data_IF_096017699218
#
_entry.id   IF_096017699218
#
_cell.length_a   1.000
_cell.length_b   1.000
_cell.length_c   1.000
_cell.angle_alpha   90.00
_cell.angle_beta   90.00
_cell.angle_gamma   90.00
#
_symmetry.space_group_name_H-M   'P 1'
#
loop_
_entity.id
_entity.type
_entity.pdbx_description
1 polymer ?
#
# COMPACT_ATOMS: atom_id res chain seq x y z
N UNK A 1 6.48 2.54 -10.38
CA UNK A 1 6.77 3.99 -9.84
C UNK A 1 4.96 4.24 -8.99
N UNK A 2 4.12 3.92 -9.73
CA UNK A 2 2.40 4.49 -8.86
C UNK A 2 2.29 3.22 -7.57
N UNK A 3 2.89 2.36 -7.50
CA UNK A 3 2.65 2.08 -6.03
C UNK A 3 3.52 2.35 -5.25
N UNK A 4 4.76 2.78 -5.07
CA UNK A 4 5.96 3.48 -4.62
C UNK A 4 4.97 4.49 -4.02
N UNK A 5 4.64 5.30 -4.95
CA UNK A 5 4.10 6.81 -4.82
C UNK A 5 3.05 6.81 -3.49
N UNK A 6 2.01 5.71 -4.13
CA UNK A 6 0.55 5.54 -2.68
C UNK A 6 0.97 4.95 -1.89
N UNK A 7 1.87 4.41 -1.10
CA UNK A 7 2.58 3.53 -0.01
C UNK A 7 3.15 4.68 0.53
N UNK A 8 3.70 5.69 -0.19
CA UNK A 8 4.51 6.98 1.18
C UNK A 8 3.60 8.02 0.56
N UNK A 9 2.55 8.01 -0.08
CA UNK A 9 1.40 9.04 0.35
C UNK A 9 0.95 8.54 1.68
N UNK A 10 0.46 6.99 1.73
CA UNK A 10 -0.08 6.46 2.84
C UNK A 10 0.55 6.36 4.01
N UNK A 11 1.79 6.48 4.14
CA UNK A 11 2.51 6.76 5.17
C UNK A 11 2.81 8.01 5.65
N UNK A 12 2.99 8.99 4.62
CA UNK A 12 2.89 10.24 5.00
C UNK A 12 1.35 10.75 5.83
N UNK A 13 0.48 10.04 5.47
CA UNK A 13 -1.37 10.38 6.04
C UNK A 13 -1.20 9.96 7.64
N UNK A 14 -0.39 8.82 7.74
CA UNK A 14 -0.37 7.99 9.15
C UNK A 14 0.28 8.47 9.84
N UNK A 15 1.72 8.92 9.10
CA UNK A 15 2.33 9.86 10.15
C UNK A 15 1.60 11.19 11.19
N UNK A 16 1.07 12.26 9.60
CA UNK A 16 -0.06 13.36 9.96
C UNK A 16 -1.14 12.65 11.17
N UNK A 17 -1.91 11.79 11.36
CA UNK A 17 -2.67 11.06 12.38
C UNK A 17 -1.69 10.78 13.93
N UNK A 18 -0.79 10.08 13.62
CA UNK A 18 0.29 9.77 14.64
C UNK A 18 0.54 10.82 15.26
N UNK A 19 1.17 11.82 14.69
CA UNK A 19 1.81 13.35 15.21
C UNK A 19 0.64 14.28 15.79
N UNK A 20 -0.53 14.21 14.75
CA UNK A 20 -1.73 15.29 15.20
C UNK A 20 -2.41 14.64 16.64
N UNK A 21 -2.79 13.25 16.58
CA UNK A 21 -3.44 12.82 17.85
C UNK A 21 -2.34 12.87 19.10
N UNK A 22 -1.32 13.45 18.99
CA UNK A 22 0.08 13.37 19.78
C UNK A 22 -0.20 14.99 20.74
N UNK A 23 -0.67 15.83 19.94
CA UNK A 23 -1.18 17.71 20.07
C UNK A 23 -2.68 16.99 21.29
N UNK A 24 -3.33 16.39 21.18
CA UNK A 24 -4.35 16.18 21.98
C UNK A 24 -4.76 14.86 22.43
N UNK A 25 -3.59 14.66 23.67
CA UNK A 25 -4.23 13.35 24.18
C UNK A 25 -5.19 12.97 25.21
N UNK A 26 -6.11 13.71 25.55
CA UNK A 26 -7.07 13.76 26.16
C UNK A 26 -8.48 13.24 25.12
N UNK A 27 -8.58 13.14 24.34
CA UNK A 27 -9.94 12.79 23.60
C UNK A 27 -9.17 11.71 22.38
N UNK A 28 -9.35 10.54 22.42
CA UNK A 28 -9.19 9.18 22.05
C UNK A 28 -10.33 9.57 21.05
N UNK A 29 -11.42 10.23 20.96
CA UNK A 29 -12.42 10.15 19.82
C UNK A 29 -11.80 11.54 18.57
N UNK A 30 -11.16 12.10 19.16
CA UNK A 30 -10.51 13.02 17.77
C UNK A 30 -9.25 12.22 17.26
N UNK A 31 -9.44 11.24 17.90
CA UNK A 31 -8.21 10.25 16.83
C UNK A 31 -8.69 9.35 15.95
N UNK A 32 -9.57 8.76 15.82
CA UNK A 32 -10.87 8.24 15.43
C UNK A 32 -11.36 9.28 14.08
N UNK A 33 -11.87 10.43 14.55
CA UNK A 33 -12.54 11.62 13.43
C UNK A 33 -11.27 11.77 12.57
N UNK A 34 -10.50 12.17 13.36
CA UNK A 34 -9.09 12.69 12.49
C UNK A 34 -9.05 11.09 11.53
N UNK A 35 -8.90 10.14 11.93
CA UNK A 35 -8.69 8.51 11.14
C UNK A 35 -9.70 8.80 9.72
N UNK A 36 -11.33 8.87 10.57
CA UNK A 36 -12.21 9.06 8.96
C UNK A 36 -11.97 10.09 8.55
N UNK A 37 -11.72 11.43 8.94
CA UNK A 37 -11.32 12.40 7.50
C UNK A 37 -10.06 12.84 6.77
N UNK A 38 -8.72 11.73 7.11
CA UNK A 38 -7.89 11.66 6.58
C UNK A 38 -8.12 10.40 5.07
N UNK A 39 -9.03 9.28 5.69
CA UNK A 39 -9.39 8.37 5.27
C UNK A 39 -10.27 9.08 3.85
N UNK A 40 -11.46 9.43 4.29
CA UNK A 40 -11.69 10.96 3.12
C UNK A 40 -11.03 11.37 2.32
N UNK A 41 -10.04 12.00 2.59
CA UNK A 41 -8.70 13.35 2.02
C UNK A 41 -8.27 11.94 0.84
N UNK A 42 -8.16 10.88 1.60
CA UNK A 42 -7.24 9.58 0.50
C UNK A 42 -8.01 8.99 -0.63
N UNK A 43 -9.71 9.25 -0.51
CA UNK A 43 -10.48 8.63 -1.44
C UNK A 43 -10.75 10.10 -2.52
N UNK A 44 -10.43 11.02 -1.83
CA UNK A 44 -10.51 12.05 -2.64
C UNK A 44 -9.39 12.45 -3.77
N UNK A 45 -8.07 12.22 -2.84
CA UNK A 45 -7.21 12.65 -3.85
C UNK A 45 -6.91 11.35 -4.80
N UNK A 46 -7.53 10.35 -4.42
CA UNK A 46 -7.42 9.30 -5.48
C UNK A 46 -7.80 9.54 -6.76
N UNK A 47 -8.71 10.87 -7.44
CA UNK A 47 -8.94 11.40 -8.25
C UNK A 47 -7.80 12.01 -9.51
N UNK A 48 -6.80 11.61 -8.52
CA UNK A 48 -5.53 12.11 -9.56
C UNK A 48 -4.76 10.88 -10.13
N UNK A 49 -5.17 11.01 -11.30
CA UNK A 49 -4.15 9.47 -12.72
C UNK A 49 -3.40 8.46 -12.04
N UNK A 50 -2.31 9.60 -11.08
CA UNK A 50 -0.90 9.00 -10.57
C UNK A 50 -1.08 8.53 -9.00
N UNK A 51 -2.32 8.84 -8.71
CA UNK A 51 -2.62 8.37 -6.84
C UNK A 51 -3.85 7.53 -7.16
N UNK A 52 -4.08 7.28 -8.41
CA UNK A 52 -5.47 5.86 -8.29
C UNK A 52 -5.57 4.64 -7.19
N UNK A 53 -4.46 4.31 -6.95
CA UNK A 53 -4.04 3.01 -6.45
C UNK A 53 -4.44 3.33 -4.95
N UNK A 54 -5.62 3.74 -4.45
CA UNK A 54 -6.05 3.84 -3.19
C UNK A 54 -5.48 2.65 -2.59
N UNK A 55 -5.46 1.18 -2.79
CA UNK A 55 -5.07 -0.05 -2.02
C UNK A 55 -3.85 0.10 -1.28
N UNK A 56 -3.03 0.99 -2.35
CA UNK A 56 -1.61 1.03 -1.83
C UNK A 56 -1.27 2.11 -0.67
N UNK A 57 -2.04 3.40 -0.65
CA UNK A 57 -2.27 4.40 0.14
C UNK A 57 -2.99 4.03 1.54
N UNK A 58 -3.81 2.88 1.42
CA UNK A 58 -4.11 2.26 2.82
C UNK A 58 -2.77 1.37 3.34
N UNK A 59 -2.33 0.08 2.14
CA UNK A 59 -1.07 -0.68 2.43
C UNK A 59 -0.02 0.19 3.67
N UNK A 60 0.23 1.44 2.71
CA UNK A 60 1.14 2.13 4.07
C UNK A 60 1.03 2.94 4.71
N UNK A 61 -0.12 3.30 5.12
CA UNK A 61 -0.56 3.49 6.25
C UNK A 61 -1.01 2.37 7.47
N UNK A 62 -1.41 1.24 6.80
CA UNK A 62 -1.76 -0.10 8.07
C UNK A 62 -0.13 0.56 8.21
N UNK A 63 0.94 0.02 7.50
CA UNK A 63 2.01 -0.50 7.76
C UNK A 63 2.60 0.61 8.74
N UNK A 64 2.14 1.91 8.72
CA UNK A 64 3.26 2.96 9.78
C UNK A 64 2.17 2.95 11.38
N UNK A 65 1.27 2.70 11.16
CA UNK A 65 0.54 2.16 12.19
C UNK A 65 1.07 1.25 12.97
N UNK A 66 1.37 -0.31 12.36
CA UNK A 66 1.88 -1.28 12.78
C UNK A 66 3.04 -0.68 13.22
N UNK A 67 3.36 -0.15 12.38
CA UNK A 67 5.61 0.74 13.41
C UNK A 67 5.28 1.70 14.24
N UNK A 68 3.70 1.99 15.32
CA UNK A 68 3.97 3.11 15.86
C UNK A 68 4.24 4.51 15.66
N UNK A 69 4.32 4.68 14.10
CA UNK A 69 5.02 5.89 13.66
C UNK A 69 6.79 5.87 13.55
N UNK A 70 7.32 4.65 13.79
CA UNK A 70 8.60 4.41 13.24
C UNK A 70 9.37 4.58 11.96
N UNK A 71 8.84 5.72 11.12
CA UNK A 71 9.17 5.82 9.70
C UNK A 71 10.35 5.69 9.23
N UNK A 72 11.57 5.01 10.16
CA UNK A 72 12.58 5.01 9.48
C UNK A 72 13.00 3.60 9.67
N UNK A 73 11.98 2.29 10.33
CA UNK A 73 11.94 0.77 10.54
C UNK A 73 10.83 0.87 9.03
N UNK A 74 9.60 1.66 9.07
CA UNK A 74 8.38 1.03 8.34
C UNK A 74 8.92 1.71 6.76
N UNK A 75 9.23 3.11 5.99
CA UNK A 75 10.11 3.58 4.96
C UNK A 75 10.37 1.53 4.17
N UNK A 76 12.06 1.56 5.29
CA UNK A 76 12.97 0.21 4.43
C UNK A 76 11.96 -1.15 4.34
N UNK A 77 11.01 -1.36 5.25
CA UNK A 77 10.31 -2.65 5.61
C UNK A 77 9.00 -2.37 4.24
N UNK A 78 8.83 -1.33 3.74
CA UNK A 78 7.74 -1.47 2.67
C UNK A 78 8.80 -1.08 1.66
N UNK A 79 9.77 -0.71 1.28
CA UNK A 79 10.76 -1.41 -0.09
C UNK A 79 11.03 -2.72 -0.19
N UNK A 80 10.90 -3.03 0.96
CA UNK A 80 11.46 -4.55 0.69
C UNK A 80 10.44 -5.31 0.70
N UNK A 81 8.69 -5.14 1.04
CA UNK A 81 7.54 -6.02 0.67
C UNK A 81 7.13 -5.26 -0.66
N UNK A 82 7.49 -4.29 -1.54
CA UNK A 82 7.15 -4.15 -2.67
C UNK A 82 8.09 -4.42 -3.43
N UNK A 83 9.30 -4.76 -3.05
CA UNK A 83 10.12 -5.35 -4.02
C UNK A 83 10.19 -6.70 -4.24
N UNK A 84 9.67 -7.54 -2.97
CA UNK A 84 9.38 -9.15 -2.83
C UNK A 84 7.77 -9.52 -3.24
N UNK A 85 7.13 -8.30 -3.01
CA UNK A 85 5.84 -8.66 -3.94
C UNK A 85 5.90 -8.32 -5.95
N UNK A 86 6.66 -7.53 -6.07
CA UNK A 86 6.86 -7.40 -7.66
C UNK A 86 7.63 -8.50 -8.09
N UNK A 87 8.65 -8.98 -7.63
CA UNK A 87 9.14 -10.48 -7.99
C UNK A 87 8.34 -11.57 -7.71
N UNK A 88 7.36 -11.58 -7.00
CA UNK A 88 6.49 -12.78 -6.99
C UNK A 88 5.19 -12.60 -7.50
N UNK A 89 5.13 -11.89 -8.36
CA UNK A 89 4.16 -11.15 -9.22
C UNK A 89 4.38 -11.78 -10.44
N UNK A 90 5.72 -10.98 -10.57
CA UNK A 90 6.80 -11.34 -12.09
C UNK A 90 6.98 -13.08 -12.29
N UNK A 91 7.36 -13.65 -11.16
CA UNK A 91 7.41 -15.36 -11.48
C UNK A 91 5.93 -15.74 -11.54
N UNK A 92 5.03 -15.51 -11.03
CA UNK A 92 3.32 -15.88 -11.36
C UNK A 92 3.48 -15.85 -12.33
N UNK A 93 3.41 -14.98 -13.15
CA UNK A 93 3.16 -14.30 -14.44
C UNK A 93 3.77 -15.45 -15.41
N UNK A 94 5.41 -15.74 -14.99
CA UNK A 94 6.23 -16.40 -16.04
C UNK A 94 5.60 -18.05 -15.50
N UNK A 95 5.30 -18.67 -14.95
CA UNK A 95 4.39 -19.37 -14.10
C UNK A 95 4.03 -19.71 -15.42
N UNK A 96 2.67 -19.08 -15.27
CA UNK A 96 1.35 -19.32 -15.98
C UNK A 96 1.58 -18.83 -17.21
N UNK A 97 2.33 -18.44 -18.11
CA UNK A 97 3.02 -18.44 -19.52
C UNK A 97 3.45 -19.94 -19.51
N UNK A 98 4.23 -20.57 -18.63
CA UNK A 98 4.78 -21.63 -18.84
C UNK A 98 3.44 -22.86 -19.02
N UNK A 99 2.48 -22.77 -17.87
CA UNK A 99 1.30 -23.64 -18.12
C UNK A 99 0.50 -23.71 -19.36
N UNK A 100 0.49 -22.07 -19.78
CA UNK A 100 -0.50 -21.67 -20.98
C UNK A 100 0.49 -22.93 -22.48
N UNK A 101 1.20 -22.91 -22.77
CA UNK A 101 2.45 -23.38 -23.13
C UNK A 101 2.34 -24.59 -23.57
N UNK A 102 2.54 -25.14 -22.42
CA UNK A 102 2.63 -26.56 -21.91
C UNK A 102 1.10 -27.63 -22.44
N UNK A 103 0.23 -26.60 -22.11
CA UNK A 103 -1.30 -26.89 -22.70
C UNK A 103 -1.20 -26.99 -24.23
N UNK A 104 -1.16 -25.96 -24.64
CA UNK A 104 -1.41 -25.42 -25.84
C UNK A 104 -0.40 -26.61 -26.78
N UNK A 105 0.71 -26.86 -26.27
CA UNK A 105 1.54 -28.03 -27.33
C UNK A 105 0.46 -29.29 -26.57
N UNK A 106 -0.16 -30.10 -25.60
CA UNK A 106 -0.77 -31.04 -25.68
C UNK A 106 -1.53 -31.11 -26.37
N UNK A 107 -2.35 -29.72 -26.60
CA UNK A 107 -3.90 -29.69 -27.52
C UNK A 107 -3.48 -29.83 -29.30
N UNK A 108 -1.91 -29.81 -29.66
CA UNK A 108 -2.12 -29.81 -31.13
C UNK A 108 -1.39 -30.83 -31.51
N UNK A 109 -1.21 -32.21 -30.65
CA UNK A 109 -0.31 -33.45 -30.55
C UNK A 109 -1.85 -34.11 -30.61
N UNK A 110 -2.79 -33.75 -30.34
CA UNK A 110 -3.95 -35.01 -30.27
C UNK A 110 -4.78 -34.31 -31.89
#
# INVERSE_FOLDING_TARGET
MISACTLLSGMVWALVIIHGSALAPHLEIVSYVLTGIVAFLMCIQAKQLLLSFVPGTFIGACATFAGQGDWRLVLPSLALGLIFGYAMKNSGLWLASRREQHSANTAVTK
#
